data_IF_005950979807
#
_entry.id   IF_005950979807
#
_cell.length_a   1.000
_cell.length_b   1.000
_cell.length_c   1.000
_cell.angle_alpha   90.00
_cell.angle_beta   90.00
_cell.angle_gamma   90.00
#
_symmetry.space_group_name_H-M   'P 1'
#
loop_
_entity.id
_entity.type
_entity.pdbx_description
1 polymer ?
#
# COMPACT_ATOMS: atom_id res chain seq x y z
N UNK A 1 -25.36 68.54 -44.94
CA UNK A 1 -23.96 67.76 -44.98
C UNK A 1 -24.03 67.24 -43.11
N UNK A 2 -23.23 66.29 -43.42
CA UNK A 2 -23.55 65.58 -42.09
C UNK A 2 -23.23 65.29 -41.17
N UNK A 3 -23.99 65.20 -39.40
CA UNK A 3 -23.39 65.13 -38.41
C UNK A 3 -22.76 63.24 -37.74
N UNK A 4 -21.79 63.49 -37.56
CA UNK A 4 -21.19 62.08 -36.50
C UNK A 4 -21.67 61.86 -35.39
N UNK A 5 -23.29 60.93 -35.09
CA UNK A 5 -23.02 60.35 -33.85
C UNK A 5 -22.40 59.19 -33.61
N UNK A 6 -21.46 58.43 -32.87
CA UNK A 6 -21.05 57.49 -32.30
C UNK A 6 -19.45 57.43 -32.16
N UNK A 7 -19.37 57.32 -30.83
CA UNK A 7 -18.25 57.31 -30.32
C UNK A 7 -18.24 56.88 -28.86
N UNK A 8 -19.41 56.06 -28.38
CA UNK A 8 -19.57 55.66 -26.95
C UNK A 8 -20.31 54.33 -26.88
N UNK A 9 -20.19 53.28 -27.61
CA UNK A 9 -20.48 52.04 -27.84
C UNK A 9 -19.41 51.10 -27.69
N UNK A 10 -18.07 51.30 -27.82
CA UNK A 10 -17.07 50.48 -27.45
C UNK A 10 -16.25 49.97 -26.06
N UNK A 11 -16.16 51.00 -25.15
CA UNK A 11 -15.61 50.82 -23.95
C UNK A 11 -16.48 49.97 -22.58
N UNK A 12 -17.73 50.12 -22.77
CA UNK A 12 -18.89 49.55 -21.92
C UNK A 12 -18.56 47.86 -22.21
N UNK A 13 -18.80 47.40 -23.22
CA UNK A 13 -18.47 46.19 -23.66
C UNK A 13 -16.81 45.59 -23.61
N UNK A 14 -15.85 45.98 -23.48
CA UNK A 14 -14.78 45.43 -23.23
C UNK A 14 -14.49 45.46 -21.07
N UNK A 15 -15.03 46.66 -20.42
CA UNK A 15 -15.17 46.32 -19.08
C UNK A 15 -15.87 45.29 -18.57
N UNK A 16 -16.99 45.00 -19.04
CA UNK A 16 -17.63 43.74 -18.91
C UNK A 16 -16.79 42.25 -18.85
N UNK A 17 -16.39 42.39 -20.49
CA UNK A 17 -15.50 40.85 -20.57
C UNK A 17 -14.42 40.83 -19.73
N UNK A 18 -13.83 42.00 -19.29
CA UNK A 18 -12.45 42.34 -18.23
C UNK A 18 -13.35 41.51 -16.96
N UNK A 19 -14.09 42.13 -16.33
CA UNK A 19 -14.54 42.09 -15.29
C UNK A 19 -15.10 40.80 -14.93
N UNK A 20 -16.16 40.19 -15.95
CA UNK A 20 -16.34 38.90 -16.07
C UNK A 20 -15.38 37.79 -16.26
N UNK A 21 -14.48 37.66 -16.75
CA UNK A 21 -13.33 37.08 -16.75
C UNK A 21 -12.15 37.42 -15.54
N UNK A 22 -12.12 38.45 -14.91
CA UNK A 22 -11.52 38.33 -13.45
C UNK A 22 -11.95 38.08 -12.58
N UNK A 23 -13.49 37.86 -12.73
CA UNK A 23 -14.18 37.53 -11.72
C UNK A 23 -14.36 35.83 -12.14
N UNK A 24 -14.20 35.41 -12.70
CA UNK A 24 -14.38 33.62 -13.29
C UNK A 24 -12.52 33.59 -12.58
N UNK A 25 -11.75 34.13 -12.86
CA UNK A 25 -10.31 34.01 -12.80
C UNK A 25 -10.48 34.22 -10.49
N UNK A 26 -10.91 35.23 -10.40
CA UNK A 26 -10.83 35.22 -8.56
C UNK A 26 -12.33 34.26 -8.00
N UNK A 27 -12.83 33.29 -8.73
CA UNK A 27 -13.81 32.70 -8.64
C UNK A 27 -12.97 31.23 -8.35
N UNK A 28 -12.14 30.92 -9.59
CA UNK A 28 -10.70 30.07 -9.12
C UNK A 28 -9.64 30.18 -7.96
N UNK A 29 -9.46 31.76 -7.77
CA UNK A 29 -8.47 32.05 -6.86
C UNK A 29 -8.96 31.60 -5.35
N UNK A 30 -10.21 31.18 -5.05
CA UNK A 30 -10.89 31.95 -3.87
C UNK A 30 -11.88 30.32 -3.05
N UNK A 31 -11.21 29.42 -3.34
CA UNK A 31 -11.71 28.26 -2.86
C UNK A 31 -10.36 27.10 -2.45
N UNK A 32 -10.44 26.77 -1.22
CA UNK A 32 -9.33 26.19 -0.12
C UNK A 32 -9.34 24.98 -1.28
N UNK A 33 -8.42 24.10 -1.08
CA UNK A 33 -7.65 23.09 -2.29
C UNK A 33 -8.67 22.16 -1.83
N UNK A 34 -9.64 21.41 -2.81
CA UNK A 34 -10.17 20.09 -2.50
C UNK A 34 -9.08 18.62 -1.80
N UNK A 35 -9.45 18.21 -1.00
CA UNK A 35 -8.29 17.11 -0.22
C UNK A 35 -9.61 16.25 -0.58
N UNK A 36 -8.55 14.89 -1.45
CA UNK A 36 -8.67 13.86 -1.92
C UNK A 36 -7.93 12.70 -1.10
N UNK A 37 -8.62 11.56 -1.38
CA UNK A 37 -8.39 10.06 -0.54
C UNK A 37 -8.08 8.96 -1.46
N UNK A 38 -7.75 7.94 -1.69
CA UNK A 38 -7.40 6.77 -2.18
C UNK A 38 -6.96 6.27 -1.12
N UNK A 39 -7.84 5.14 -0.39
CA UNK A 39 -7.28 3.92 0.53
C UNK A 39 -7.18 2.84 0.46
N UNK A 40 -6.31 2.14 0.09
CA UNK A 40 -6.37 0.50 -0.39
C UNK A 40 -5.77 -0.59 0.89
N UNK A 41 -6.48 -1.76 0.46
CA UNK A 41 -6.05 -2.74 1.41
C UNK A 41 -6.14 -3.89 0.39
N UNK A 42 -4.68 -4.32 -0.09
CA UNK A 42 -4.47 -5.10 -1.16
C UNK A 42 -4.44 -6.40 -0.91
N UNK A 43 -4.90 -6.62 0.14
CA UNK A 43 -4.59 -8.61 0.53
C UNK A 43 -6.26 -8.80 1.22
N UNK A 44 -6.60 -10.29 1.11
CA UNK A 44 -7.63 -11.26 1.75
C UNK A 44 -7.19 -11.82 2.34
N UNK A 45 -8.46 -12.28 3.11
CA UNK A 45 -8.29 -13.42 4.24
C UNK A 45 -8.09 -13.07 5.83
N UNK A 46 -8.48 -13.81 6.49
CA UNK A 46 -8.74 -13.37 8.25
C UNK A 46 -7.12 -13.31 9.08
N UNK A 47 -6.58 -13.84 8.14
CA UNK A 47 -4.90 -14.01 8.94
C UNK A 47 -4.12 -12.57 8.28
N UNK A 48 -4.99 -11.91 7.23
CA UNK A 48 -4.48 -10.87 6.89
C UNK A 48 -5.63 -9.43 7.79
N UNK A 49 -6.32 -9.74 8.41
CA UNK A 49 -7.14 -8.96 9.01
C UNK A 49 -6.74 -7.17 9.06
N UNK A 50 -5.47 -7.18 9.65
CA UNK A 50 -4.46 -5.87 9.92
C UNK A 50 -4.56 -5.03 8.42
N UNK A 51 -4.39 -5.24 7.50
CA UNK A 51 -4.69 -4.26 6.24
C UNK A 51 -5.89 -3.99 6.34
N UNK A 52 -6.58 -4.74 6.25
CA UNK A 52 -8.35 -4.27 6.06
C UNK A 52 -8.14 -2.61 6.96
N UNK A 53 -8.00 -3.82 8.76
CA UNK A 53 -8.30 -2.59 9.76
C UNK A 53 -7.63 -1.40 9.55
N UNK A 54 -6.08 -1.34 8.90
CA UNK A 54 -5.66 -0.10 8.81
C UNK A 54 -6.46 0.69 8.15
N UNK A 55 -6.86 0.13 6.85
CA UNK A 55 -7.85 1.09 6.17
C UNK A 55 -8.85 1.88 6.54
N UNK A 56 -9.72 0.77 7.40
CA UNK A 56 -10.46 1.31 8.31
C UNK A 56 -10.53 2.86 9.06
N UNK A 57 -9.50 2.45 9.40
CA UNK A 57 -8.91 3.40 10.48
C UNK A 57 -8.30 4.77 9.97
N UNK A 58 -7.65 4.18 8.84
CA UNK A 58 -7.07 5.58 8.02
C UNK A 58 -8.41 6.41 7.53
N UNK A 59 -9.65 5.71 6.98
CA UNK A 59 -10.89 6.23 6.97
C UNK A 59 -11.25 7.26 8.16
N UNK A 60 -11.65 6.55 8.71
CA UNK A 60 -11.82 7.54 10.15
C UNK A 60 -11.11 8.63 10.45
N UNK A 61 -9.78 8.31 10.50
CA UNK A 61 -8.74 9.77 11.09
C UNK A 61 -9.45 10.34 9.77
N UNK A 62 -9.26 10.25 8.43
CA UNK A 62 -9.57 11.61 7.32
C UNK A 62 -10.93 12.16 7.57
N UNK A 63 -11.83 10.90 8.20
CA UNK A 63 -13.51 11.30 7.62
C UNK A 63 -14.09 12.20 9.19
N UNK A 64 -12.95 11.90 10.11
CA UNK A 64 -13.12 12.71 11.39
C UNK A 64 -12.09 14.33 11.15
N UNK A 65 -11.77 14.08 10.28
CA UNK A 65 -10.78 15.82 10.14
C UNK A 65 -11.36 16.10 8.70
N UNK A 66 -12.41 16.04 8.34
CA UNK A 66 -13.62 16.21 7.49
C UNK A 66 -13.23 16.19 5.68
N UNK A 67 -12.45 15.45 5.71
CA UNK A 67 -12.66 14.92 4.53
C UNK A 67 -14.03 14.41 4.65
N UNK A 68 -14.99 14.75 3.52
CA UNK A 68 -16.44 13.99 3.13
C UNK A 68 -16.51 12.94 2.12
N UNK A 69 -17.14 11.99 2.55
CA UNK A 69 -17.31 10.62 1.82
C UNK A 69 -17.19 10.64 0.03
N UNK A 70 -17.72 11.60 -0.70
CA UNK A 70 -17.53 11.85 -2.31
C UNK A 70 -16.05 11.81 -2.38
N UNK A 71 -14.92 12.20 -1.52
CA UNK A 71 -13.62 12.37 -2.08
C UNK A 71 -12.67 11.23 -1.74
N UNK A 72 -13.11 10.41 -0.41
CA UNK A 72 -12.65 9.22 -0.04
C UNK A 72 -12.84 8.13 -0.79
N UNK A 73 -12.22 7.31 -1.22
CA UNK A 73 -12.14 6.28 -2.63
C UNK A 73 -11.56 5.09 -1.42
N UNK A 74 -12.29 4.33 -0.65
CA UNK A 74 -11.58 2.77 -0.36
C UNK A 74 -11.70 1.44 -0.98
N UNK A 75 -10.80 1.11 -1.16
CA UNK A 75 -10.43 -0.33 -1.63
C UNK A 75 -10.26 -1.48 -0.86
N UNK A 76 -11.16 -2.43 -0.51
CA UNK A 76 -11.06 -3.21 0.46
C UNK A 76 -11.59 -4.64 -0.04
N UNK A 77 -10.87 -5.84 0.14
CA UNK A 77 -11.93 -7.39 -0.36
C UNK A 77 -13.05 -7.31 0.58
N UNK A 78 -13.01 -6.59 1.86
CA UNK A 78 -14.26 -7.11 2.70
C UNK A 78 -14.82 -8.32 3.17
N UNK A 79 -13.80 -9.06 3.49
CA UNK A 79 -14.31 -10.39 4.15
C UNK A 79 -13.81 -10.50 5.33
N UNK A 80 -13.63 -9.47 6.59
CA UNK A 80 -13.17 -9.61 7.64
C UNK A 80 -14.03 -9.20 8.70
N UNK A 81 -15.10 -8.37 8.36
CA UNK A 81 -16.33 -8.22 9.59
C UNK A 81 -16.87 -8.81 9.24
N UNK A 82 -17.54 -9.81 8.51
CA UNK A 82 -18.25 -10.82 8.50
C UNK A 82 -18.05 -12.48 8.17
N UNK A 83 -16.83 -12.31 8.35
CA UNK A 83 -15.95 -13.82 8.34
C UNK A 83 -16.51 -14.82 9.23
N UNK A 84 -16.33 -16.25 8.98
CA UNK A 84 -16.72 -17.38 10.02
C UNK A 84 -15.90 -17.27 10.85
N UNK A 85 -14.89 -17.07 10.76
CA UNK A 85 -13.47 -16.78 12.07
C UNK A 85 -13.47 -15.35 13.24
N UNK A 86 -14.22 -14.51 12.50
CA UNK A 86 -14.49 -13.52 13.80
C UNK A 86 -15.79 -13.85 14.43
N UNK A 87 -15.08 -13.76 16.01
CA UNK A 87 -16.07 -13.91 16.75
C UNK A 87 -17.16 -12.89 16.87
N UNK A 88 -16.74 -11.51 16.66
CA UNK A 88 -17.67 -10.13 17.02
C UNK A 88 -17.79 -9.96 15.72
N UNK A 89 -18.84 -10.47 15.01
CA UNK A 89 -19.51 -10.59 13.57
C UNK A 89 -19.70 -8.90 13.48
N UNK A 90 -19.43 -8.46 12.25
CA UNK A 90 -19.57 -6.81 11.64
C UNK A 90 -18.91 -6.26 12.53
N UNK A 91 -17.96 -6.48 13.38
CA UNK A 91 -16.82 -5.32 13.83
C UNK A 91 -15.33 -5.65 13.66
N UNK A 92 -14.45 -4.50 13.60
CA UNK A 92 -13.45 -4.65 13.46
C UNK A 92 -12.65 -3.48 14.12
N UNK A 93 -11.49 -4.13 14.72
CA UNK A 93 -10.67 -3.31 15.63
C UNK A 93 -9.37 -2.99 14.96
N UNK A 94 -8.36 -1.78 15.17
CA UNK A 94 -7.15 -1.72 14.58
C UNK A 94 -6.62 -1.90 15.88
N UNK A 95 -6.80 -2.20 17.21
CA UNK A 95 -6.31 -2.06 18.07
C UNK A 95 -6.62 -3.19 19.14
N UNK A 96 -6.10 -3.89 20.21
CA UNK A 96 -6.79 -4.77 21.18
C UNK A 96 -7.56 -3.63 22.11
N UNK A 97 -8.83 -4.01 22.39
CA UNK A 97 -9.59 -3.48 23.25
C UNK A 97 -10.43 -1.65 22.87
N UNK A 98 -9.91 -1.54 21.11
CA UNK A 98 -10.14 -0.35 20.47
C UNK A 98 -11.64 -0.17 19.87
N UNK A 99 -11.74 1.02 19.45
CA UNK A 99 -13.58 0.90 19.38
C UNK A 99 -13.36 0.36 17.86
N UNK A 100 -15.14 0.21 17.33
CA UNK A 100 -14.79 -0.57 16.21
C UNK A 100 -14.75 0.47 14.89
N UNK A 101 -13.75 0.20 14.11
CA UNK A 101 -13.99 0.92 12.78
C UNK A 101 -13.99 0.38 11.31
N UNK A 102 -14.78 -0.86 11.45
CA UNK A 102 -15.41 -1.08 10.39
C UNK A 102 -16.82 0.20 9.81
N UNK A 103 -17.72 0.61 10.47
CA UNK A 103 -18.72 1.17 10.44
C UNK A 103 -18.54 2.54 10.07
N UNK A 104 -19.37 2.34 8.97
CA UNK A 104 -19.34 3.67 8.15
C UNK A 104 -18.55 3.75 6.75
N UNK A 105 -17.52 3.02 6.77
CA UNK A 105 -16.57 2.88 5.89
C UNK A 105 -16.96 2.90 4.54
N UNK A 106 -16.49 3.79 3.54
CA UNK A 106 -17.19 3.27 2.40
C UNK A 106 -16.91 1.92 1.28
N UNK A 107 -17.79 1.54 0.73
CA UNK A 107 -17.41 0.07 0.33
C UNK A 107 -17.19 0.54 -1.60
N UNK A 108 -16.91 1.30 -1.98
CA UNK A 108 -16.51 1.81 -2.96
C UNK A 108 -16.11 0.54 -3.74
N UNK A 109 -14.93 0.09 -4.02
CA UNK A 109 -14.66 -1.16 -4.57
C UNK A 109 -14.12 -2.22 -3.74
N UNK A 110 -14.50 -3.45 -3.95
CA UNK A 110 -14.90 -4.67 -2.77
C UNK A 110 -14.32 -6.18 -3.56
N UNK A 111 -14.39 -7.33 -2.93
CA UNK A 111 -13.70 -8.25 -3.54
C UNK A 111 -12.63 -8.03 -4.89
N UNK A 112 -13.14 -8.76 -6.64
CA UNK A 112 -12.34 -8.92 -6.97
C UNK A 112 -11.92 -7.42 -8.11
N UNK A 113 -12.61 -6.28 -7.49
CA UNK A 113 -12.83 -5.07 -7.75
C UNK A 113 -11.69 -4.42 -7.41
N UNK A 114 -10.73 -5.33 -6.50
CA UNK A 114 -9.62 -4.94 -6.12
C UNK A 114 -8.25 -5.46 -6.56
N UNK A 115 -7.91 -4.88 -7.18
CA UNK A 115 -7.20 -4.81 -8.63
C UNK A 115 -6.17 -4.30 -8.74
N UNK A 116 -4.64 -4.19 -9.44
CA UNK A 116 -3.62 -3.29 -9.52
C UNK A 116 -4.29 -2.21 -10.72
N UNK A 117 -5.21 -3.06 -11.99
CA UNK A 117 -5.30 -1.68 -12.88
C UNK A 117 -6.15 -1.06 -12.25
N UNK A 118 -7.34 -1.28 -11.39
CA UNK A 118 -7.94 -0.76 -10.79
C UNK A 118 -7.78 0.49 -10.13
N UNK A 119 -6.80 0.05 -9.13
CA UNK A 119 -6.20 1.33 -8.43
C UNK A 119 -5.36 2.13 -9.06
N UNK A 120 -4.58 1.73 -9.78
CA UNK A 120 -3.66 2.75 -11.11
C UNK A 120 -4.98 3.66 -11.83
N UNK A 121 -6.29 3.19 -12.48
CA UNK A 121 -6.90 3.68 -13.06
C UNK A 121 -7.87 4.89 -12.10
N UNK A 122 -8.45 4.64 -10.69
CA UNK A 122 -8.73 5.44 -9.91
C UNK A 122 -8.26 6.47 -9.62
N UNK A 123 -6.80 5.97 -9.18
CA UNK A 123 -5.89 7.46 -9.13
C UNK A 123 -5.89 8.36 -10.40
N UNK A 124 -6.30 7.89 -11.16
CA UNK A 124 -5.98 8.86 -12.11
C UNK A 124 -7.20 9.06 -12.70
N UNK A 125 -8.19 9.04 -11.89
CA UNK A 125 -9.62 9.31 -12.12
C UNK A 125 -10.40 9.23 -13.78
N UNK A 126 -9.69 7.66 -14.02
CA UNK A 126 -10.62 6.70 -14.65
C UNK A 126 -11.65 6.08 -14.74
N UNK A 127 -12.95 6.12 -14.62
CA UNK A 127 -14.06 4.98 -14.35
C UNK A 127 -13.45 3.74 -14.85
N UNK A 128 -14.16 2.98 -13.67
CA UNK A 128 -13.85 1.31 -13.18
C UNK A 128 -15.07 0.62 -13.66
N UNK A 129 -15.32 -0.01 -14.18
CA UNK A 129 -16.51 -1.26 -14.52
C UNK A 129 -16.88 -1.85 -12.80
N UNK A 130 -17.95 -1.40 -12.71
CA UNK A 130 -18.21 -1.77 -11.54
C UNK A 130 -18.17 -1.54 -9.97
N UNK A 131 -18.91 -1.55 -8.79
CA UNK A 131 -18.40 -0.89 -7.71
C UNK A 131 -18.87 0.72 -7.56
N UNK A 132 -18.63 1.28 -6.58
CA UNK A 132 -19.35 2.42 -6.60
C UNK A 132 -19.42 3.31 -7.65
N UNK A 133 -18.15 3.21 -8.70
CA UNK A 133 -18.02 4.15 -10.03
C UNK A 133 -17.11 5.47 -9.64
N UNK A 134 -16.71 5.87 -7.83
CA UNK A 134 -16.02 6.75 -7.26
C UNK A 134 -14.33 6.57 -7.77
N UNK A 135 -14.02 7.71 -8.22
CA UNK A 135 -12.26 7.91 -8.68
C UNK A 135 -11.75 9.06 -8.14
N UNK A 136 -10.69 8.96 -7.78
CA UNK A 136 -9.77 10.51 -7.43
C UNK A 136 -10.14 11.62 -8.65
N UNK A 137 -11.07 12.27 -8.84
CA UNK A 137 -11.07 13.48 -9.47
C UNK A 137 -10.93 14.83 -9.28
N UNK A 138 -9.46 14.56 -8.66
CA UNK A 138 -9.08 15.88 -8.24
C UNK A 138 -8.47 16.85 -9.45
N UNK A 139 -8.08 17.90 -9.58
CA UNK A 139 -8.22 19.30 -10.10
C UNK A 139 -6.60 19.91 -9.73
N UNK A 140 -5.47 20.64 -10.79
CA UNK A 140 -4.65 21.24 -10.65
C UNK A 140 -4.39 21.61 -9.27
N UNK A 141 -5.72 22.42 -8.33
CA UNK A 141 -4.97 22.86 -7.23
C UNK A 141 -5.93 22.33 -6.10
N UNK A 142 -5.42 20.87 -6.18
CA UNK A 142 -6.16 19.90 -5.02
C UNK A 142 -5.15 18.87 -4.42
N UNK A 143 -4.84 18.63 -3.14
CA UNK A 143 -4.31 17.37 -2.49
C UNK A 143 -4.79 16.31 -2.69
N UNK A 144 -3.76 15.44 -2.92
CA UNK A 144 -3.95 13.76 -2.97
C UNK A 144 -3.59 13.01 -1.83
N UNK A 145 -4.08 12.36 -1.11
CA UNK A 145 -3.61 11.03 0.09
C UNK A 145 -3.73 10.35 -0.13
N UNK A 146 -2.64 9.11 -0.76
CA UNK A 146 -2.54 7.58 -1.03
C UNK A 146 -1.84 7.44 -0.24
N UNK A 147 -3.28 6.08 0.56
CA UNK A 147 -2.44 4.96 1.57
C UNK A 147 -3.05 3.75 1.03
N UNK A 148 -1.46 2.81 0.86
CA UNK A 148 -1.33 1.62 0.66
C UNK A 148 -0.66 0.89 1.47
N UNK A 149 -1.87 -0.30 1.52
CA UNK A 149 -1.83 -1.11 3.34
C UNK A 149 -1.48 -2.49 2.49
N UNK A 150 -0.69 -3.42 2.55
CA UNK A 150 -0.28 -5.20 1.86
C UNK A 150 0.83 -5.62 2.49
N UNK A 151 1.07 -6.65 1.03
CA UNK A 151 1.97 -7.54 1.14
C UNK A 151 2.76 -6.98 0.04
N UNK A 152 4.04 -7.05 0.47
CA UNK A 152 5.01 -6.55 -0.48
C UNK A 152 6.56 -7.25 -0.64
N UNK A 153 6.75 -7.18 -1.75
CA UNK A 153 8.24 -7.76 -2.47
C UNK A 153 9.34 -6.72 -2.79
N UNK A 154 10.61 -6.81 -3.24
CA UNK A 154 11.01 -5.80 -3.81
C UNK A 154 10.58 -4.92 -5.18
N UNK A 155 10.60 -4.06 -5.25
CA UNK A 155 9.86 -3.09 -6.76
C UNK A 155 8.40 -4.01 -7.09
N UNK A 156 7.49 -4.12 -5.66
CA UNK A 156 6.00 -5.00 -6.05
C UNK A 156 4.97 -4.83 -4.77
N UNK A 157 3.76 -4.09 -4.59
CA UNK A 157 3.03 -4.64 -3.97
C UNK A 157 2.25 -6.07 -4.46
N UNK A 158 1.68 -6.72 -4.07
CA UNK A 158 0.76 -7.78 -3.83
C UNK A 158 -0.44 -8.00 -4.22
N UNK A 159 -1.17 -7.62 -4.84
CA UNK A 159 -2.84 -7.89 -4.83
C UNK A 159 -3.29 -9.12 -4.54
N UNK A 160 -4.63 -9.45 -4.31
CA UNK A 160 -5.30 -10.56 -4.18
C UNK A 160 -5.70 -11.23 -5.68
N UNK A 161 -5.42 -10.15 -6.98
CA UNK A 161 -5.45 -10.58 -8.06
C UNK A 161 -4.49 -9.64 -9.02
N UNK A 162 -3.11 -10.30 -9.29
CA UNK A 162 -2.08 -9.25 -9.72
C UNK A 162 -1.29 -8.43 -8.66
N UNK A 163 -0.53 -8.14 -9.29
CA UNK A 163 0.89 -7.54 -8.69
C UNK A 163 0.86 -6.26 -9.54
N UNK A 164 1.08 -5.12 -8.40
CA UNK A 164 1.46 -3.65 -8.56
C UNK A 164 2.72 -3.72 -8.46
N UNK A 165 3.70 -3.35 -9.92
CA UNK A 165 4.91 -3.27 -9.94
C UNK A 165 5.11 -1.37 -9.27
N UNK A 166 6.76 -1.44 -9.28
CA UNK A 166 6.46 -0.33 -8.98
C UNK A 166 6.86 1.11 -9.85
N UNK A 167 7.21 0.32 -11.73
CA UNK A 167 7.73 1.21 -12.39
C UNK A 167 5.97 2.07 -12.96
N UNK A 168 4.92 0.74 -13.06
CA UNK A 168 3.67 1.43 -13.73
C UNK A 168 2.85 2.57 -12.58
N UNK A 169 3.29 2.40 -11.02
CA UNK A 169 2.77 3.36 -10.42
C UNK A 169 3.07 4.35 -9.94
N UNK A 170 5.02 4.66 -10.21
CA UNK A 170 5.35 5.99 -10.46
C UNK A 170 5.00 6.90 -11.99
N UNK A 171 5.20 5.76 -12.66
CA UNK A 171 4.84 6.34 -14.18
C UNK A 171 2.95 7.31 -14.02
N UNK A 172 2.22 6.36 -13.57
CA UNK A 172 1.03 6.97 -13.52
C UNK A 172 0.94 8.62 -12.38
N UNK A 173 2.10 8.16 -11.33
CA UNK A 173 2.40 9.74 -10.99
C UNK A 173 3.24 10.77 -11.75
N UNK A 174 4.18 10.06 -12.81
CA UNK A 174 4.05 11.23 -13.76
C UNK A 174 3.27 11.81 -14.14
N UNK A 175 2.79 11.17 -15.16
CA UNK A 175 2.07 11.43 -16.07
C UNK A 175 0.73 12.33 -15.28
N UNK A 176 0.07 11.67 -14.25
CA UNK A 176 -0.64 12.80 -13.74
C UNK A 176 -0.18 14.50 -13.14
N UNK A 177 0.99 14.55 -12.75
CA UNK A 177 2.30 15.44 -12.67
C UNK A 177 1.73 16.72 -14.08
N UNK A 178 2.21 15.70 -15.20
CA UNK A 178 2.36 16.72 -16.42
C UNK A 178 0.73 16.50 -17.05
N UNK A 179 -0.22 16.10 -16.56
CA UNK A 179 -1.48 16.27 -16.79
C UNK A 179 -2.12 17.42 -15.68
N UNK A 180 -1.79 17.62 -15.07
CA UNK A 180 -1.70 18.76 -13.51
C UNK A 180 -2.84 18.45 -12.86
N UNK A 181 -3.01 16.87 -12.75
CA UNK A 181 -3.81 16.17 -11.89
C UNK A 181 -4.16 16.37 -10.32
N UNK A 182 -3.04 17.66 -9.32
CA UNK A 182 -2.87 18.16 -8.34
C UNK A 182 -1.73 18.66 -8.28
N UNK A 183 -2.16 19.65 -7.01
CA UNK A 183 -1.01 20.22 -6.68
C UNK A 183 -0.01 19.81 -5.79
N UNK A 184 -0.43 19.34 -5.35
CA UNK A 184 0.82 18.09 -4.03
C UNK A 184 0.02 16.89 -3.70
N UNK A 185 0.86 15.73 -3.67
CA UNK A 185 0.80 14.30 -3.42
C UNK A 185 1.10 13.54 -2.79
N UNK A 186 0.59 13.10 -1.19
CA UNK A 186 1.56 12.13 -0.42
C UNK A 186 0.65 11.04 -0.42
N UNK A 187 1.92 9.99 -0.14
CA UNK A 187 1.96 8.47 -0.37
C UNK A 187 2.56 7.93 0.71
N UNK A 188 1.30 7.13 1.66
CA UNK A 188 1.64 6.30 2.71
C UNK A 188 1.58 5.38 2.47
N UNK A 189 3.18 3.90 2.29
CA UNK A 189 3.13 2.79 2.02
C UNK A 189 3.36 1.90 2.98
N UNK A 190 2.39 0.87 3.29
CA UNK A 190 2.92 -0.42 4.69
C UNK A 190 3.04 -1.50 3.90
N UNK A 191 3.87 -2.12 3.69
CA UNK A 191 4.68 -3.30 3.12
C UNK A 191 5.57 -3.93 2.93
N UNK A 192 6.26 -5.21 3.06
CA UNK A 192 7.71 -5.71 3.38
C UNK A 192 7.99 -4.77 1.68
N UNK A 193 9.78 -4.56 2.24
CA UNK A 193 10.32 -3.61 1.17
C UNK A 193 9.93 -2.60 0.45
N UNK A 194 8.90 -1.85 1.13
CA UNK A 194 8.32 -0.68 0.52
C UNK A 194 9.15 0.01 -0.09
N UNK A 195 10.05 0.72 0.68
CA UNK A 195 11.28 1.59 0.18
C UNK A 195 11.54 1.29 -1.54
N UNK A 196 11.75 0.20 -1.87
CA UNK A 196 11.62 0.11 -3.42
C UNK A 196 11.14 0.10 -4.26
N UNK A 197 9.36 0.76 -3.95
CA UNK A 197 8.42 1.24 -4.64
C UNK A 197 8.78 2.33 -5.54
N UNK A 198 9.95 3.49 -4.40
CA UNK A 198 10.26 4.38 -4.77
C UNK A 198 11.50 4.86 -5.24
N UNK A 199 12.93 4.09 -4.57
CA UNK A 199 13.77 4.24 -4.66
C UNK A 199 14.63 4.24 -6.38
N UNK A 200 15.18 5.18 -6.54
CA UNK A 200 15.68 5.29 -7.64
C UNK A 200 14.76 5.84 -9.16
N UNK A 201 13.07 6.05 -8.68
CA UNK A 201 12.02 5.82 -9.50
C UNK A 201 11.59 7.13 -9.24
N UNK A 202 11.26 7.54 -8.10
CA UNK A 202 10.47 8.13 -7.48
C UNK A 202 11.21 9.78 -8.04
N UNK A 203 10.75 10.58 -8.85
CA UNK A 203 11.90 11.97 -8.73
C UNK A 203 11.32 13.39 -7.71
N UNK A 204 11.98 14.07 -7.11
CA UNK A 204 11.65 14.99 -6.00
C UNK A 204 11.09 16.46 -7.00
N UNK A 205 10.82 16.45 -8.17
CA UNK A 205 10.41 17.31 -9.01
C UNK A 205 8.87 17.02 -9.15
N UNK A 206 8.07 15.96 -8.98
CA UNK A 206 6.66 15.63 -9.39
C UNK A 206 5.63 16.23 -8.13
N UNK A 207 6.17 16.75 -7.38
CA UNK A 207 4.93 17.71 -6.26
C UNK A 207 4.64 16.23 -5.73
N UNK A 208 5.09 15.25 -5.22
CA UNK A 208 4.89 13.66 -4.37
C UNK A 208 5.40 13.98 -3.48
N UNK A 209 5.43 13.25 -2.21
CA UNK A 209 6.26 13.03 -0.88
C UNK A 209 5.21 11.65 -0.83
N UNK A 210 6.62 10.73 -0.32
CA UNK A 210 6.31 9.88 -0.21
C UNK A 210 7.23 9.09 1.01
N UNK A 211 5.93 8.10 2.03
CA UNK A 211 6.87 7.45 3.22
C UNK A 211 6.07 6.00 3.22
N UNK A 212 7.28 5.07 3.78
CA UNK A 212 7.36 3.73 3.83
C UNK A 212 7.47 3.42 4.94
N UNK A 213 7.09 2.00 5.52
CA UNK A 213 6.90 1.35 6.59
C UNK A 213 8.34 0.41 6.72
N UNK A 214 9.19 0.68 5.43
CA UNK A 214 10.27 -0.51 5.45
C UNK A 214 11.36 0.15 4.43
N UNK A 215 12.77 0.05 4.95
CA UNK A 215 13.47 0.34 3.54
C UNK A 215 13.79 -0.60 2.65
N UNK A 216 14.16 -0.69 1.15
CA UNK A 216 14.20 -1.62 0.51
C UNK A 216 14.88 -2.87 0.47
N UNK A 217 15.24 -3.68 1.88
CA UNK A 217 15.65 -4.87 2.28
C UNK A 217 15.33 -5.28 3.46
N UNK A 218 13.77 -5.21 3.86
CA UNK A 218 13.55 -5.87 5.61
C UNK A 218 12.15 -5.41 5.12
N UNK A 219 11.45 -6.65 5.88
CA UNK A 219 10.01 -6.80 6.03
C UNK A 219 9.14 -5.88 6.84
N UNK A 220 7.80 -5.74 6.37
CA UNK A 220 7.37 -4.65 7.55
C UNK A 220 6.54 -5.51 8.80
N UNK A 221 6.22 -4.69 9.55
CA UNK A 221 5.37 -5.71 10.78
C UNK A 221 4.00 -5.78 11.07
N UNK A 222 3.71 -6.84 11.02
CA UNK A 222 2.23 -7.02 11.95
C UNK A 222 2.39 -6.79 13.84
N UNK A 223 1.37 -6.02 14.26
CA UNK A 223 1.65 -5.53 15.58
C UNK A 223 -0.11 -6.34 16.02
N UNK A 224 -0.13 -6.34 17.58
CA UNK A 224 -1.35 -6.43 18.38
C UNK A 224 -2.18 -7.24 17.97
N UNK A 225 -1.39 -8.69 19.13
CA UNK A 225 -2.13 -10.31 18.71
C UNK A 225 -3.78 -9.99 19.55
N UNK A 226 -4.68 -9.91 18.61
CA UNK A 226 -5.91 -10.15 19.85
C UNK A 226 -6.42 -11.70 19.82
N UNK A 227 -6.01 -11.79 21.05
CA UNK A 227 -6.38 -13.22 21.49
C UNK A 227 -7.98 -13.88 21.31
N UNK A 228 -8.60 -13.00 21.35
CA UNK A 228 -10.39 -13.62 21.37
C UNK A 228 -10.49 -13.60 19.68
N UNK A 229 -9.81 -12.64 18.56
CA UNK A 229 -10.36 -12.87 16.99
C UNK A 229 -9.04 -13.65 16.69
N UNK A 230 -7.64 -14.37 17.44
CA UNK A 230 -7.25 -14.72 16.92
C UNK A 230 -6.35 -14.36 16.23
N UNK A 231 -5.81 -13.17 15.67
CA UNK A 231 -5.28 -12.55 14.54
C UNK A 231 -4.47 -11.25 14.94
N UNK A 232 -3.97 -10.85 13.91
CA UNK A 232 -3.09 -9.61 14.40
C UNK A 232 -4.41 -8.35 13.78
N UNK A 233 -4.39 -7.73 14.70
CA UNK A 233 -5.34 -6.07 14.58
C UNK A 233 -4.52 -4.75 13.61
N UNK A 234 -3.21 -4.70 13.27
CA UNK A 234 -2.57 -3.62 12.82
C UNK A 234 -1.35 -4.20 12.31
N UNK A 235 -0.66 -3.17 11.94
CA UNK A 235 0.76 -3.31 11.29
C UNK A 235 1.67 -1.99 12.30
N UNK A 236 2.43 -2.34 12.43
CA UNK A 236 4.09 -1.17 13.59
C UNK A 236 3.35 0.41 12.46
N UNK A 237 3.86 0.26 11.39
CA UNK A 237 3.75 1.73 11.16
C UNK A 237 2.60 2.20 10.84
N UNK A 238 1.86 1.09 10.57
CA UNK A 238 0.26 1.88 10.11
C UNK A 238 -0.36 2.56 11.06
N UNK A 239 -0.33 2.14 12.59
CA UNK A 239 -0.73 2.27 13.73
C UNK A 239 -0.28 2.68 14.31
N UNK A 240 1.24 3.84 14.20
CA UNK A 240 1.79 4.37 14.84
C UNK A 240 1.53 5.79 14.03
N UNK A 241 1.15 6.05 12.77
CA UNK A 241 1.09 7.41 12.26
C UNK A 241 -0.51 7.69 12.19
N UNK A 242 -1.18 6.44 12.46
CA UNK A 242 -2.94 6.71 12.65
C UNK A 242 -3.07 7.35 14.05
N UNK A 243 -2.57 6.72 15.34
CA UNK A 243 -2.78 6.86 16.31
C UNK A 243 -2.01 8.44 16.70
N UNK A 244 -1.14 8.64 16.24
CA UNK A 244 -0.56 9.78 16.11
C UNK A 244 -1.82 11.03 15.70
N UNK A 245 -2.26 10.64 14.53
CA UNK A 245 -3.21 11.88 14.28
C UNK A 245 -4.48 11.68 14.87
N UNK A 246 -4.62 11.15 15.44
CA UNK A 246 -6.17 10.32 16.09
C UNK A 246 -5.63 11.96 17.51
N UNK A 247 -4.54 11.68 17.82
CA UNK A 247 -3.85 11.90 19.15
C UNK A 247 -3.91 14.32 18.68
N UNK A 248 -3.55 14.18 17.09
CA UNK A 248 -2.50 15.91 17.08
C UNK A 248 -3.76 16.28 16.92
N UNK A 249 -3.25 18.09 16.72
CA UNK A 249 -4.17 18.64 16.21
C UNK A 249 -3.21 18.62 14.66
N UNK A 250 -3.62 18.47 13.77
CA UNK A 250 -3.16 18.35 12.77
C UNK A 250 -2.88 20.01 11.91
N UNK A 251 -3.05 20.90 12.41
CA UNK A 251 -2.63 22.63 11.91
C UNK A 251 -1.29 22.61 12.73
N UNK A 252 -0.51 21.64 13.65
CA UNK A 252 0.54 21.87 13.82
C UNK A 252 1.36 21.33 14.24
N UNK A 253 1.34 20.18 13.13
CA UNK A 253 2.14 19.18 12.92
C UNK A 253 2.21 19.00 11.48
N UNK A 254 3.50 18.86 11.50
CA UNK A 254 3.99 18.81 9.63
C UNK A 254 4.15 17.49 9.31
N UNK A 255 4.22 17.10 7.87
CA UNK A 255 4.29 15.68 7.74
C UNK A 255 5.55 15.35 8.15
N UNK A 256 6.91 15.73 8.34
CA UNK A 256 7.89 15.98 8.80
C UNK A 256 8.46 15.45 10.17
N UNK A 257 7.51 16.08 10.54
CA UNK A 257 7.05 15.89 12.24
C UNK A 257 6.21 14.24 12.73
N UNK A 258 5.61 14.17 12.13
CA UNK A 258 4.75 12.68 11.89
C UNK A 258 5.93 11.75 11.53
N UNK A 259 6.49 12.15 10.16
CA UNK A 259 7.37 10.95 9.77
C UNK A 259 8.77 10.96 10.93
N UNK A 260 9.21 11.94 11.32
CA UNK A 260 10.24 11.48 12.74
C UNK A 260 9.63 10.66 13.59
N UNK A 261 8.18 10.98 14.31
CA UNK A 261 7.53 10.31 15.23
C UNK A 261 7.29 9.34 14.63
N UNK A 262 7.10 8.60 13.60
CA UNK A 262 6.47 7.51 13.44
C UNK A 262 7.94 6.72 12.85
N UNK A 263 9.15 6.90 12.61
CA UNK A 263 10.40 6.46 12.46
C UNK A 263 10.91 6.41 13.70
N UNK A 264 10.95 7.06 14.86
CA UNK A 264 11.07 6.45 15.60
C UNK A 264 10.60 5.71 16.58
N UNK A 265 9.05 5.25 16.18
CA UNK A 265 8.06 4.55 17.13
C UNK A 265 8.01 3.19 16.48
N UNK A 266 8.11 2.99 15.29
CA UNK A 266 8.14 2.07 14.45
C UNK A 266 10.07 1.23 14.30
N UNK A 267 10.15 0.55 15.56
CA UNK A 267 11.46 0.23 16.01
C UNK A 267 11.84 -0.88 15.42
N UNK A 268 10.73 -1.61 14.48
CA UNK A 268 10.37 -2.66 13.96
C UNK A 268 11.59 -2.81 12.58
N UNK A 269 11.71 -1.78 11.92
CA UNK A 269 11.83 -1.40 10.58
C UNK A 269 12.38 0.05 10.44
N UNK A 270 12.55 0.07 9.15
CA UNK A 270 13.80 1.57 8.98
C UNK A 270 12.00 2.34 8.24
N UNK A 271 11.78 3.39 8.84
CA UNK A 271 10.66 4.02 8.07
C UNK A 271 11.41 5.02 6.90
N UNK A 272 11.12 5.05 5.86
CA UNK A 272 11.88 5.74 4.27
C UNK A 272 10.89 6.74 4.57
N UNK A 273 11.26 7.98 3.69
CA UNK A 273 10.89 9.40 3.10
C UNK A 273 11.52 9.33 1.71
N UNK A 274 10.69 9.79 0.28
CA UNK A 274 10.98 9.73 -1.56
C UNK A 274 10.14 11.13 -1.58
N UNK A 275 10.55 11.35 -2.75
CA UNK A 275 10.48 12.46 -3.54
C UNK A 275 10.32 13.64 -2.74
N UNK A 276 9.50 15.03 -3.35
CA UNK A 276 9.71 16.17 -2.95
C UNK A 276 9.86 16.30 -1.47
N UNK A 277 10.91 16.39 -0.84
CA UNK A 277 10.86 16.75 0.76
C UNK A 277 11.08 17.57 1.10
N UNK A 278 10.22 19.00 0.12
CA UNK A 278 9.88 20.29 0.65
C UNK A 278 8.73 20.08 0.83
N UNK A 279 7.59 19.40 0.48
CA UNK A 279 6.35 19.02 0.94
C UNK A 279 6.49 17.95 2.20
N UNK A 280 7.52 17.56 3.06
CA UNK A 280 7.46 17.45 4.52
C UNK A 280 7.15 18.47 5.31
N UNK A 281 7.14 19.86 4.36
CA UNK A 281 6.77 20.63 5.46
C UNK A 281 5.87 21.33 5.99
N UNK A 282 4.39 20.93 5.14
CA UNK A 282 3.19 21.34 4.51
C UNK A 282 2.55 20.80 6.33
N UNK A 283 1.63 21.16 6.41
CA UNK A 283 0.96 21.02 8.11
C UNK A 283 0.16 19.61 7.57
N UNK A 284 0.05 18.29 8.06
CA UNK A 284 -0.84 17.12 8.18
C UNK A 284 -2.19 17.51 7.94
N UNK A 285 -2.86 19.03 7.98
CA UNK A 285 -4.25 19.18 7.65
C UNK A 285 -4.19 19.57 6.62
N UNK A 286 -3.11 20.05 5.73
CA UNK A 286 -3.56 20.00 4.09
C UNK A 286 -3.52 18.24 3.32
N UNK A 287 -3.62 16.91 3.89
CA UNK A 287 -3.63 16.36 3.73
C UNK A 287 -5.05 15.66 4.17
N UNK A 288 -4.62 15.34 5.31
CA UNK A 288 -5.46 14.11 6.38
C UNK A 288 -6.59 14.93 6.92
N UNK A 289 -6.80 16.30 6.24
CA UNK A 289 -8.50 17.06 6.88
C UNK A 289 -8.09 18.30 7.78
N UNK A 290 -8.87 19.21 6.88
CA UNK A 290 -8.31 20.58 8.14
C UNK A 290 -9.50 20.59 8.98
N UNK A 291 -10.60 19.94 9.78
CA UNK A 291 -11.23 19.97 10.49
C UNK A 291 -10.84 19.82 12.01
N UNK A 292 -10.95 20.77 12.81
CA UNK A 292 -10.97 20.05 14.44
C UNK A 292 -11.42 18.82 14.49
N UNK A 293 -10.60 17.92 15.30
CA UNK A 293 -11.53 16.25 15.98
C UNK A 293 -10.80 16.74 17.09
N UNK A 294 -11.48 16.05 18.27
CA UNK A 294 -11.40 15.62 19.48
C UNK A 294 -10.31 14.79 19.52
N UNK A 295 -8.85 14.87 20.12
CA UNK A 295 -7.65 14.30 20.33
C UNK A 295 -8.33 12.80 21.20
N UNK A 296 -8.04 12.00 20.37
CA UNK A 296 -7.89 10.41 21.06
C UNK A 296 -6.72 9.76 21.83
N UNK A 297 -6.39 9.94 22.90
CA UNK A 297 -5.41 9.41 23.99
C UNK A 297 -5.46 8.31 24.19
N UNK A 298 -4.99 7.06 23.86
CA UNK A 298 -4.79 5.87 24.32
C UNK A 298 -3.54 5.36 24.84
N UNK A 299 -3.61 4.30 25.74
CA UNK A 299 -2.42 3.85 26.51
C UNK A 299 -1.23 3.30 25.54
N UNK A 300 -0.28 3.27 25.47
CA UNK A 300 0.57 2.52 24.85
C UNK A 300 0.67 1.26 24.83
N UNK A 301 0.62 0.64 24.22
CA UNK A 301 0.77 -0.99 24.10
C UNK A 301 1.97 -1.48 23.69
N UNK A 302 2.34 -3.24 23.98
CA UNK A 302 3.18 -3.81 23.56
C UNK A 302 2.42 -4.42 22.18
N UNK A 303 3.59 -4.06 20.89
CA UNK A 303 3.16 -4.05 19.87
C UNK A 303 3.59 -6.01 19.54
N UNK A 304 3.80 -6.96 20.26
CA UNK A 304 3.78 -8.08 19.64
C UNK A 304 4.20 -8.67 18.33
N UNK A 305 5.33 -7.57 18.00
CA UNK A 305 5.62 -7.56 16.19
C UNK A 305 6.01 -8.81 16.08
N UNK A 306 5.83 -8.97 14.69
CA UNK A 306 5.42 -10.14 14.27
C UNK A 306 6.47 -9.86 12.42
N UNK A 307 7.46 -10.32 11.86
CA UNK A 307 7.16 -10.10 10.53
C UNK A 307 6.20 -10.54 9.45
N UNK A 308 5.52 -9.82 9.13
CA UNK A 308 4.64 -9.95 7.79
C UNK A 308 4.21 -10.54 7.12
N UNK A 309 5.32 -11.37 6.78
CA UNK A 309 5.51 -12.82 6.16
C UNK A 309 5.37 -13.90 7.13
N UNK A 310 5.76 -13.89 8.33
CA UNK A 310 5.54 -15.22 9.44
C UNK A 310 4.40 -14.72 10.57
N UNK A 311 3.40 -13.82 10.33
CA UNK A 311 2.39 -13.95 10.79
C UNK A 311 1.24 -15.01 10.59
N UNK A 312 1.53 -15.83 9.45
CA UNK A 312 0.52 -17.24 9.44
C UNK A 312 1.11 -17.94 10.40
N UNK A 313 2.49 -18.21 10.31
CA UNK A 313 3.24 -19.20 11.64
C UNK A 313 2.86 -18.85 12.51
N UNK A 314 3.02 -17.85 13.23
CA UNK A 314 3.06 -17.06 14.57
C UNK A 314 1.02 -17.25 14.76
N UNK A 315 0.38 -16.75 14.71
CA UNK A 315 -0.86 -17.26 14.51
C UNK A 315 -1.14 -18.92 14.95
N UNK A 316 -0.81 -19.64 13.96
CA UNK A 316 -0.89 -21.24 14.18
C UNK A 316 -0.21 -21.53 15.45
N UNK A 317 1.17 -21.06 15.48
CA UNK A 317 2.00 -21.30 17.00
C UNK A 317 1.30 -20.87 18.27
N UNK A 318 0.59 -19.61 18.06
CA UNK A 318 -0.11 -18.94 19.21
C UNK A 318 -1.72 -19.62 19.77
N UNK A 319 -2.30 -20.61 18.78
CA UNK A 319 -2.99 -21.35 18.56
C UNK A 319 -2.61 -22.52 19.27
N UNK A 320 -2.01 -23.43 18.73
CA UNK A 320 -1.50 -24.34 19.31
C UNK A 320 -1.22 -23.97 20.92
N UNK A 321 -0.70 -23.23 21.38
CA UNK A 321 -0.07 -23.20 22.61
C UNK A 321 -0.93 -22.60 23.47
N UNK A 322 -2.30 -22.33 22.84
CA UNK A 322 -3.43 -21.90 24.16
C UNK A 322 -4.66 -22.89 23.56
N UNK A 323 -4.37 -24.35 22.56
CA UNK A 323 -5.59 -25.41 22.75
C UNK A 323 -5.28 -26.20 23.94
N UNK A 324 -6.56 -26.94 24.31
CA UNK A 324 -6.99 -27.20 25.24
C UNK A 324 -6.83 -28.92 24.81
N UNK A 325 -8.26 -29.07 24.02
CA UNK A 325 -8.68 -30.19 23.27
C UNK A 325 -7.17 -30.42 22.52
N UNK A 326 -7.32 -32.40 22.59
CA UNK A 326 -5.96 -32.87 21.87
C UNK A 326 -6.76 -32.84 20.24
N UNK A 327 -7.45 -32.86 19.81
CA UNK A 327 -8.39 -32.84 18.42
C UNK A 327 -7.63 -31.74 17.70
N UNK A 328 -8.13 -30.58 18.89
CA UNK A 328 -7.86 -29.08 17.91
C UNK A 328 -6.14 -29.45 18.17
N UNK A 329 -5.32 -29.68 19.30
CA UNK A 329 -4.19 -29.47 19.23
C UNK A 329 -3.73 -30.66 18.26
N UNK A 330 -4.25 -31.73 17.90
CA UNK A 330 -3.38 -32.40 16.61
C UNK A 330 -3.68 -31.53 15.02
N UNK A 331 -5.14 -31.22 15.26
CA UNK A 331 -5.53 -30.48 13.83
C UNK A 331 -4.50 -29.16 13.52
N UNK A 332 -3.88 -28.40 14.88
CA UNK A 332 -3.59 -27.36 14.39
C UNK A 332 -1.60 -27.76 14.43
N UNK A 333 -1.39 -29.20 15.26
CA UNK A 333 0.08 -29.53 14.71
C UNK A 333 0.08 -29.72 12.86
N UNK A 334 -1.09 -30.77 12.69
CA UNK A 334 -0.93 -30.74 11.19
C UNK A 334 -0.86 -29.26 10.37
N UNK A 335 -1.85 -28.62 10.76
CA UNK A 335 -1.61 -27.41 9.72
C UNK A 335 -0.30 -26.43 9.82
N UNK A 336 0.34 -26.37 10.99
CA UNK A 336 1.75 -26.49 11.47
C UNK A 336 2.62 -27.00 10.46
N UNK A 337 2.70 -27.97 10.49
CA UNK A 337 3.63 -29.04 10.40
C UNK A 337 3.49 -28.70 8.42
N UNK A 338 2.17 -28.88 7.88
CA UNK A 338 2.13 -28.58 6.61
C UNK A 338 2.51 -27.16 5.73
N UNK A 339 2.22 -25.97 6.20
CA UNK A 339 2.42 -24.86 6.48
C UNK A 339 4.27 -24.75 6.01
N UNK A 340 5.07 -25.21 7.10
CA UNK A 340 6.54 -25.20 7.42
C UNK A 340 6.98 -26.31 6.18
N UNK A 341 6.64 -27.05 5.91
CA UNK A 341 6.55 -28.19 4.85
C UNK A 341 6.18 -27.87 3.53
N UNK A 342 5.45 -26.74 2.88
CA UNK A 342 4.94 -26.21 1.80
C UNK A 342 6.22 -25.00 1.75
N UNK A 343 6.64 -24.30 2.84
CA UNK A 343 7.52 -23.17 2.76
C UNK A 343 9.17 -23.95 2.38
N UNK A 344 9.14 -25.06 2.90
CA UNK A 344 10.14 -25.66 2.47
C UNK A 344 10.28 -26.07 0.99
N UNK A 345 9.19 -26.94 0.70
CA UNK A 345 9.03 -27.14 -0.51
C UNK A 345 9.43 -25.68 -1.64
N UNK A 346 8.55 -24.65 -1.48
CA UNK A 346 9.15 -23.43 -2.11
C UNK A 346 10.67 -23.28 -1.79
N UNK A 347 10.75 -22.93 -0.92
CA UNK A 347 12.84 -22.71 -0.91
C UNK A 347 13.51 -23.75 -1.67
N UNK A 348 13.04 -24.89 -1.66
CA UNK A 348 13.61 -25.83 -2.52
C UNK A 348 14.09 -25.21 -4.10
N UNK A 349 12.45 -25.53 -4.82
CA UNK A 349 12.12 -24.92 -6.10
C UNK A 349 13.08 -24.10 -6.49
N UNK A 350 13.15 -22.77 -5.37
CA UNK A 350 14.07 -21.54 -5.84
C UNK A 350 15.53 -21.83 -5.97
N UNK A 351 16.01 -22.73 -4.49
CA UNK A 351 17.22 -23.16 -5.01
C UNK A 351 17.95 -24.11 -6.05
N UNK A 352 16.92 -24.91 -6.44
CA UNK A 352 16.79 -25.66 -8.04
C UNK A 352 16.86 -24.86 -9.04
N UNK A 353 16.38 -23.18 -8.89
CA UNK A 353 16.42 -22.37 -10.01
C UNK A 353 17.56 -21.89 -9.66
N UNK A 354 18.38 -21.63 -8.42
CA UNK A 354 19.56 -20.73 -8.72
C UNK A 354 20.76 -21.63 -9.18
N UNK A 355 20.46 -23.20 -8.13
CA UNK A 355 21.80 -24.11 -9.06
C UNK A 355 21.71 -24.24 -10.40
N UNK A 356 20.68 -24.31 -11.12
CA UNK A 356 20.16 -24.38 -12.84
C UNK A 356 21.21 -23.08 -13.37
N UNK A 357 20.61 -22.06 -13.08
CA UNK A 357 21.27 -20.70 -13.47
C UNK A 357 22.76 -21.17 -13.31
N UNK A 358 23.12 -20.44 -12.03
CA UNK A 358 24.61 -21.31 -11.49
C UNK A 358 25.57 -22.54 -11.84
N UNK A 359 24.77 -23.17 -12.75
CA UNK A 359 25.53 -24.33 -13.44
C UNK A 359 26.10 -25.35 -12.45
N UNK A 360 25.66 -24.86 -11.25
CA UNK A 360 26.21 -25.81 -10.24
C UNK A 360 27.15 -25.18 -9.50
N UNK A 361 27.54 -24.15 -9.57
CA UNK A 361 28.62 -22.90 -8.62
C UNK A 361 28.26 -22.73 -7.62
N UNK A 362 28.81 -23.68 -6.75
CA UNK A 362 28.56 -23.39 -5.07
C UNK A 362 28.67 -21.43 -5.09
N UNK A 363 29.79 -21.00 -5.31
CA UNK A 363 29.72 -19.27 -5.18
C UNK A 363 29.01 -18.36 -6.05
N UNK A 364 28.64 -18.66 -7.04
CA UNK A 364 27.26 -17.75 -7.75
C UNK A 364 26.23 -18.06 -7.32
N UNK A 365 26.24 -19.68 -6.95
CA UNK A 365 24.67 -20.09 -5.68
C UNK A 365 24.28 -18.95 -4.75
N UNK A 366 25.39 -19.24 -4.42
CA UNK A 366 25.66 -18.55 -2.85
C UNK A 366 25.25 -16.51 -3.13
N UNK A 367 25.67 -16.52 -3.89
CA UNK A 367 26.10 -14.52 -4.31
C UNK A 367 24.59 -14.56 -4.65
N UNK A 368 23.74 -15.38 -5.38
CA UNK A 368 22.36 -15.28 -5.97
C UNK A 368 21.44 -15.41 -5.06
N UNK A 369 21.86 -16.17 -4.02
CA UNK A 369 20.75 -16.52 -2.39
C UNK A 369 20.65 -15.28 -1.32
N UNK A 370 22.41 -15.04 -1.61
CA UNK A 370 22.45 -14.42 -0.37
C UNK A 370 22.81 -12.96 -0.40
N UNK A 371 22.83 -12.52 -1.75
CA UNK A 371 23.15 -10.90 -2.00
C UNK A 371 21.86 -9.83 -1.46
N UNK A 372 22.33 -8.80 -1.20
CA UNK A 372 21.28 -7.55 -1.18
C UNK A 372 21.04 -6.66 -2.09
N UNK A 373 21.22 -7.02 -3.67
CA UNK A 373 21.50 -5.97 -4.78
C UNK A 373 20.50 -5.03 -4.65
N UNK A 374 20.66 -4.11 -5.03
CA UNK A 374 19.36 -3.13 -5.26
C UNK A 374 18.86 -3.23 -7.13
N UNK A 375 17.88 -2.94 -6.93
CA UNK A 375 17.19 -3.86 -8.09
C UNK A 375 17.17 -1.70 -9.08
N UNK A 376 17.87 -2.70 -9.59
CA UNK A 376 18.18 -1.53 -11.24
C UNK A 376 18.03 -1.94 -12.53
N UNK A 377 17.53 -3.29 -13.07
CA UNK A 377 16.96 -3.78 -14.22
C UNK A 377 15.94 -4.05 -14.08
N UNK A 378 14.63 -3.38 -13.63
CA UNK A 378 13.44 -3.48 -13.68
C UNK A 378 12.75 -4.17 -15.38
N UNK A 379 13.58 -3.99 -16.28
CA UNK A 379 12.66 -4.73 -17.34
C UNK A 379 13.04 -6.26 -17.18
N UNK A 380 14.06 -6.76 -16.69
CA UNK A 380 14.20 -7.95 -16.19
C UNK A 380 13.28 -8.69 -15.14
N UNK A 381 13.64 -7.99 -13.92
CA UNK A 381 13.07 -8.26 -13.43
C UNK A 381 11.78 -8.74 -13.00
N UNK A 382 10.92 -7.28 -13.50
CA UNK A 382 9.32 -7.66 -13.96
C UNK A 382 8.98 -8.75 -14.52
N UNK A 383 9.48 -8.81 -15.61
CA UNK A 383 9.30 -10.23 -16.50
C UNK A 383 9.72 -11.40 -15.74
N UNK A 384 10.74 -11.34 -14.95
CA UNK A 384 11.16 -12.81 -13.93
C UNK A 384 9.97 -13.06 -13.13
N UNK A 385 9.67 -12.07 -12.71
CA UNK A 385 8.42 -12.20 -11.39
C UNK A 385 7.08 -12.18 -12.10
N UNK A 386 6.59 -11.90 -13.12
CA UNK A 386 5.43 -12.38 -13.66
C UNK A 386 5.33 -13.80 -14.38
N UNK A 387 6.97 -14.43 -15.13
CA UNK A 387 7.06 -15.57 -15.12
C UNK A 387 6.91 -16.57 -14.07
N UNK A 388 7.52 -16.16 -13.00
CA UNK A 388 7.35 -16.81 -11.81
C UNK A 388 6.03 -16.96 -11.54
N UNK A 389 5.29 -16.04 -11.34
CA UNK A 389 4.16 -16.11 -10.79
C UNK A 389 3.47 -17.12 -12.12
N UNK A 390 3.24 -17.02 -13.03
CA UNK A 390 2.66 -17.61 -13.84
C UNK A 390 2.72 -19.00 -13.90
N UNK A 391 4.16 -19.83 -13.98
CA UNK A 391 4.88 -21.17 -13.83
C UNK A 391 5.07 -22.03 -13.18
N UNK A 392 5.95 -20.92 -11.96
CA UNK A 392 6.28 -21.47 -10.59
C UNK A 392 5.14 -21.38 -9.12
N UNK A 393 5.16 -20.16 -8.90
CA UNK A 393 4.42 -19.97 -7.33
C UNK A 393 3.62 -18.77 -8.06
N UNK A 394 2.40 -19.02 -8.06
CA UNK A 394 1.34 -17.70 -8.28
C UNK A 394 1.73 -16.68 -7.14
N UNK A 395 1.76 -15.60 -7.37
CA UNK A 395 2.17 -14.71 -5.89
C UNK A 395 0.89 -14.29 -4.88
N UNK A 396 -0.46 -14.31 -5.75
CA UNK A 396 -1.65 -13.88 -5.11
C UNK A 396 -2.43 -15.35 -4.38
N UNK A 397 -1.79 -16.22 -4.82
CA UNK A 397 -2.07 -17.53 -4.29
C UNK A 397 -1.31 -17.97 -3.19
N UNK A 398 -0.05 -17.96 -3.27
CA UNK A 398 0.71 -18.13 -2.66
C UNK A 398 1.79 -16.99 -1.81
N UNK A 399 1.19 -16.58 -1.19
CA UNK A 399 1.57 -15.42 -0.31
C UNK A 399 3.31 -15.22 0.12
N UNK A 400 3.84 -16.22 0.86
CA UNK A 400 4.97 -16.55 1.01
C UNK A 400 6.37 -16.66 0.05
N UNK A 401 5.66 -16.69 -0.91
CA UNK A 401 6.57 -16.74 -2.73
C UNK A 401 7.19 -15.32 -2.38
N UNK A 402 6.61 -14.43 -1.99
CA UNK A 402 7.30 -12.99 -2.06
C UNK A 402 8.81 -12.68 -1.22
N UNK A 403 8.66 -13.97 -0.24
CA UNK A 403 10.39 -13.76 0.31
C UNK A 403 11.29 -14.40 -0.77
N UNK A 404 10.94 -14.93 -1.50
CA UNK A 404 11.90 -15.33 -2.46
C UNK A 404 12.72 -14.41 -3.93
N UNK A 405 11.61 -13.40 -3.98
CA UNK A 405 11.70 -12.74 -5.32
C UNK A 405 12.81 -11.25 -5.16
N UNK A 406 13.29 -11.75 -3.59
CA UNK A 406 14.94 -10.69 -3.85
C UNK A 406 16.00 -11.69 -4.50
N UNK A 407 15.70 -13.00 -4.94
CA UNK A 407 16.93 -13.97 -5.58
C UNK A 407 16.69 -13.42 -6.85
N UNK A 408 15.84 -13.06 -7.53
CA UNK A 408 15.02 -12.85 -8.88
C UNK A 408 15.88 -11.21 -9.04
N UNK A 409 15.81 -10.24 -8.12
CA UNK A 409 16.80 -8.85 -7.96
C UNK A 409 17.89 -9.71 -8.32
N UNK A 410 18.38 -10.30 -7.64
CA UNK A 410 19.86 -10.57 -7.86
C UNK A 410 20.32 -10.58 -9.02
N UNK A 411 19.49 -11.90 -9.30
CA UNK A 411 19.73 -13.25 -11.12
C UNK A 411 20.04 -11.62 -12.09
N UNK A 412 18.50 -10.58 -11.90
CA UNK A 412 18.27 -10.04 -13.31
C UNK A 412 19.49 -8.25 -12.91
N UNK A 413 20.25 -7.70 -11.70
CA UNK A 413 21.44 -7.10 -11.44
C UNK A 413 22.87 -7.92 -11.53
N UNK A 414 22.61 -9.04 -11.90
CA UNK A 414 24.12 -9.98 -12.28
C UNK A 414 23.98 -9.92 -13.51
N UNK A 415 25.14 -10.66 -14.11
CA UNK A 415 25.55 -10.87 -15.88
C UNK A 415 24.64 -11.87 -16.11
N UNK A 416 23.74 -12.63 -15.73
CA UNK A 416 22.39 -13.47 -16.17
C UNK A 416 21.70 -12.38 -17.01
N UNK A 417 21.17 -13.54 -18.55
CA UNK A 417 20.08 -12.61 -19.42
C UNK A 417 19.10 -13.62 -18.91
N UNK A 418 17.61 -12.55 -19.05
CA UNK A 418 16.71 -12.53 -18.57
C UNK A 418 16.11 -14.41 -19.92
N UNK A 419 16.04 -14.38 -20.79
CA UNK A 419 16.24 -15.89 -21.65
C UNK A 419 16.90 -17.13 -20.39
N UNK A 420 18.18 -17.09 -19.90
CA UNK A 420 18.50 -17.94 -19.26
C UNK A 420 18.05 -18.28 -17.50
N UNK A 421 17.45 -16.98 -17.16
CA UNK A 421 16.37 -16.83 -15.65
C UNK A 421 15.04 -17.98 -16.14
N UNK A 422 14.40 -17.47 -17.30
CA UNK A 422 13.52 -17.82 -17.22
C UNK A 422 13.30 -19.38 -17.54
N UNK A 423 14.44 -19.66 -18.59
CA UNK A 423 15.15 -21.37 -18.60
C UNK A 423 14.86 -22.06 -17.69
N UNK A 424 15.89 -21.41 -16.21
CA UNK A 424 15.96 -21.67 -15.05
C UNK A 424 14.81 -22.27 -14.12
N UNK A 425 13.75 -21.44 -14.54
CA UNK A 425 12.19 -21.60 -13.69
C UNK A 425 11.23 -22.83 -14.83
N UNK A 426 11.18 -22.54 -15.90
CA UNK A 426 10.54 -23.89 -16.61
C UNK A 426 11.00 -24.78 -16.56
N UNK A 427 12.46 -25.07 -15.99
CA UNK A 427 13.22 -26.52 -15.87
C UNK A 427 12.81 -26.84 -14.58
N UNK A 428 13.24 -26.18 -13.48
CA UNK A 428 12.61 -26.34 -11.96
C UNK A 428 11.27 -26.20 -11.58
N UNK A 429 11.18 -25.81 -11.80
CA UNK A 429 8.96 -25.56 -11.78
C UNK A 429 8.04 -26.66 -12.09
N UNK A 430 8.69 -27.67 -12.66
CA UNK A 430 7.70 -28.56 -13.40
C UNK A 430 7.16 -29.75 -12.01
N UNK A 431 6.51 -29.10 -11.24
CA UNK A 431 5.58 -29.31 -10.48
C UNK A 431 4.08 -28.83 -11.04
N UNK A 432 2.79 -29.90 -10.05
CA UNK A 432 1.34 -29.00 -10.25
C UNK A 432 1.29 -27.97 -9.01
N UNK A 433 0.44 -27.39 -10.23
CA UNK A 433 -0.32 -25.94 -9.07
C UNK A 433 -0.31 -26.45 -8.22
N UNK A 434 0.33 -25.29 -6.96
CA UNK A 434 0.09 -25.12 -5.96
C UNK A 434 -0.31 -24.02 -5.38
N UNK A 435 -0.90 -24.15 -4.15
CA UNK A 435 -1.99 -23.03 -3.77
C UNK A 435 -1.71 -23.21 -2.00
N UNK A 436 -1.81 -21.65 -1.46
CA UNK A 436 -1.91 -21.35 -0.14
C UNK A 436 -0.72 -21.65 0.50
N UNK A 437 0.46 -21.63 0.24
CA UNK A 437 1.62 -21.37 0.96
C UNK A 437 1.94 -19.94 1.26
N UNK A 438 1.36 -20.10 2.77
CA UNK A 438 0.97 -18.66 3.62
C UNK A 438 2.60 -18.64 4.80
#
# INVERSE_FOLDING_TARGET
MARPRCLFLGLAALAFTFAAVAKAANRAYNSDPKLWALLVASSKGYDNYRHQANIYHAYHVLHKHGIPNQRIVVMMYDDIANSSSNPYRGTVVNRPSGTDVYKGVPKDYTGDLVSPQNFLDILQGKKVKGGSGKVIASEATDHIFVNVVGLGAPGLIAFHNGTLHARPFVNVIKRMKTERKFAKMVIYVDASESGSMFDGLLPNDVNVYATTSANRHEPAYACYYDAYRKTFVGSVYSVNWMEHSDKKDLHRETLFDQFTMVRIETNTSHVMEFGDLSIGKLWLSEFQGAKKAIPVVLPKLAYDAVPSRDVPIAILRRKLAKAYNANDKKSLKEKLRRALLNRSFLKKKVDEIVSFLAQDNPHDADLLLTSRRRLTNFDCYEKAVDHFSDWCFNLSKNPYALEHLRVLVNMCDSSYKLSQILEAMDVSCAHPTVVGIA
#
